data_IF_633652777995
#
_entry.id   IF_633652777995
#
_cell.length_a   1.000
_cell.length_b   1.000
_cell.length_c   1.000
_cell.angle_alpha   90.00
_cell.angle_beta   90.00
_cell.angle_gamma   90.00
#
_symmetry.space_group_name_H-M   'P 1'
#
loop_
_entity.id
_entity.type
_entity.pdbx_description
1 polymer ?
#
# COMPACT_ATOMS: atom_id res chain seq x y z
N UNK A 1 -9.09 -21.88 12.00
CA UNK A 1 -8.36 -21.27 10.96
C UNK A 1 -9.39 -21.38 10.05
N UNK A 2 -9.83 -20.37 9.77
CA UNK A 2 -10.76 -19.44 8.28
C UNK A 2 -10.08 -19.52 7.40
N UNK A 3 -10.44 -20.00 6.34
CA UNK A 3 -9.57 -20.33 5.43
C UNK A 3 -9.77 -19.02 4.32
N UNK A 4 -8.56 -18.52 3.63
CA UNK A 4 -8.60 -17.58 3.16
C UNK A 4 -9.86 -16.37 2.01
N UNK A 5 -11.09 -17.81 1.32
CA UNK A 5 -12.17 -17.64 0.97
C UNK A 5 -12.71 -17.15 1.55
N UNK A 6 -13.16 -17.78 3.70
CA UNK A 6 -14.02 -17.13 4.36
C UNK A 6 -14.02 -15.56 4.37
N UNK A 7 -12.48 -15.14 4.35
CA UNK A 7 -12.32 -13.51 4.93
C UNK A 7 -12.76 -12.81 3.70
N UNK A 8 -12.52 -13.52 2.43
CA UNK A 8 -12.96 -12.47 1.71
C UNK A 8 -14.42 -12.58 1.06
N UNK A 9 -15.26 -13.71 1.83
CA UNK A 9 -16.76 -13.93 1.42
C UNK A 9 -17.16 -12.89 2.37
N UNK A 10 -16.62 -12.85 3.65
CA UNK A 10 -16.91 -12.10 4.57
C UNK A 10 -16.97 -10.43 4.20
N UNK A 11 -15.93 -10.25 4.21
CA UNK A 11 -15.75 -8.88 3.20
C UNK A 11 -16.32 -8.85 2.46
N UNK A 12 -16.65 -9.09 1.52
CA UNK A 12 -17.87 -8.80 0.12
C UNK A 12 -19.08 -8.76 0.90
N UNK A 13 -19.79 -9.40 1.96
CA UNK A 13 -20.96 -9.64 2.50
C UNK A 13 -21.47 -7.97 3.10
N UNK A 14 -19.86 -7.84 3.53
CA UNK A 14 -19.99 -6.33 3.92
C UNK A 14 -19.89 -5.04 3.25
N UNK A 15 -19.73 -5.29 2.27
CA UNK A 15 -19.88 -4.19 0.85
C UNK A 15 -21.69 -4.05 0.58
N UNK A 16 -21.49 -2.57 1.15
CA UNK A 16 -22.83 -2.16 0.62
C UNK A 16 -23.36 -2.27 -0.64
N UNK A 17 -24.42 -3.15 -0.71
CA UNK A 17 -25.04 -2.62 -1.86
C UNK A 17 -25.04 -2.24 -3.36
N UNK A 18 -25.11 -0.78 -2.59
CA UNK A 18 -24.97 0.79 -3.68
C UNK A 18 -23.33 1.46 -3.57
N UNK A 19 -22.45 0.31 -3.60
CA UNK A 19 -21.44 0.90 -3.48
C UNK A 19 -21.18 0.98 -4.91
N UNK A 20 -20.78 2.31 -5.79
CA UNK A 20 -20.59 2.99 -7.00
C UNK A 20 -19.29 1.56 -7.91
N UNK A 21 -19.50 1.35 -8.89
CA UNK A 21 -18.55 0.40 -9.37
C UNK A 21 -16.87 1.49 -9.63
N UNK A 22 -16.67 2.65 -9.37
CA UNK A 22 -15.80 3.56 -9.17
C UNK A 22 -15.17 3.57 -8.12
N UNK A 23 -15.86 3.52 -6.47
CA UNK A 23 -15.44 3.71 -5.63
C UNK A 23 -15.23 1.62 -5.59
N UNK A 24 -15.41 1.18 -6.01
CA UNK A 24 -14.86 -0.82 -5.88
C UNK A 24 -13.60 -0.71 -6.52
N UNK A 25 -13.74 -0.12 -7.42
CA UNK A 25 -12.32 -0.02 -8.41
C UNK A 25 -11.11 0.60 -7.72
N UNK A 26 -11.80 1.57 -7.08
CA UNK A 26 -10.21 2.53 -5.98
C UNK A 26 -9.80 1.57 -5.25
N UNK A 27 -10.88 1.15 -4.38
CA UNK A 27 -10.58 0.55 -3.57
C UNK A 27 -9.70 -1.06 -3.60
N UNK A 28 -9.97 -1.42 -4.79
CA UNK A 28 -9.33 -2.58 -5.71
C UNK A 28 -7.54 -2.08 -6.10
N UNK A 29 -8.05 -0.68 -6.29
CA UNK A 29 -6.68 -0.69 -6.93
C UNK A 29 -5.58 -0.31 -5.61
N UNK A 30 -6.45 0.05 -4.45
CA UNK A 30 -5.07 0.70 -3.04
C UNK A 30 -4.87 -0.74 -3.19
N UNK A 31 -5.77 -2.17 -2.58
CA UNK A 31 -5.08 -3.21 -2.20
C UNK A 31 -4.28 -3.86 -3.09
N UNK A 32 -3.99 -3.69 -4.39
CA UNK A 32 -2.97 -3.88 -5.14
C UNK A 32 -1.62 -3.29 -5.01
N UNK A 33 -1.82 -1.72 -4.51
CA UNK A 33 -0.77 -1.09 -4.50
C UNK A 33 -0.22 -1.09 -3.11
N UNK A 34 -0.92 -1.80 -2.32
CA UNK A 34 -0.80 -2.15 -0.76
C UNK A 34 0.24 -3.66 -0.77
N UNK A 35 -0.59 -4.65 -1.82
CA UNK A 35 0.24 -5.78 -1.58
C UNK A 35 1.74 -5.83 -2.65
N UNK A 36 1.63 -5.29 -3.85
CA UNK A 36 3.26 -4.84 -4.25
C UNK A 36 4.01 -3.95 -3.71
N UNK A 37 3.71 -2.84 -3.13
CA UNK A 37 4.79 -2.79 -1.52
C UNK A 37 5.36 -3.06 -0.50
N UNK A 38 4.46 -4.31 0.07
CA UNK A 38 4.48 -5.11 0.91
C UNK A 38 5.43 -6.13 0.46
N UNK A 39 5.10 -6.69 -0.89
CA UNK A 39 6.27 -7.74 -1.04
C UNK A 39 7.31 -6.80 -1.86
N UNK A 40 7.96 -5.74 -1.74
CA UNK A 40 8.84 -4.91 -2.44
C UNK A 40 9.59 -5.05 -0.98
N UNK A 41 8.72 -4.82 0.47
CA UNK A 41 9.80 -4.47 1.49
C UNK A 41 9.88 -5.93 2.22
N UNK A 42 9.61 -7.11 1.25
CA UNK A 42 9.95 -8.25 1.68
C UNK A 42 11.50 -8.67 0.98
N UNK A 43 11.41 -8.33 -0.50
CA UNK A 43 12.39 -8.49 -1.05
C UNK A 43 14.09 -7.49 -1.35
N UNK A 44 13.38 -6.28 -1.27
CA UNK A 44 14.19 -5.43 -0.98
C UNK A 44 14.37 -5.05 0.54
N UNK A 45 14.22 -5.34 1.67
CA UNK A 45 14.01 -4.50 2.72
C UNK A 45 13.16 -3.87 3.11
N UNK A 46 13.23 -2.95 4.67
CA UNK A 46 12.63 -2.07 5.51
C UNK A 46 13.90 -0.97 5.59
N UNK A 47 13.33 -0.03 4.99
CA UNK A 47 14.20 1.36 5.08
C UNK A 47 13.89 1.90 6.58
N UNK A 48 15.23 2.20 7.08
CA UNK A 48 15.23 2.85 8.36
C UNK A 48 14.86 4.38 8.21
N UNK A 49 14.04 4.76 9.43
CA UNK A 49 13.83 5.99 9.66
C UNK A 49 15.24 7.24 9.64
N UNK A 50 16.21 6.55 10.04
CA UNK A 50 17.66 7.08 10.15
C UNK A 50 17.73 7.10 8.50
N UNK A 51 17.55 6.22 7.62
CA UNK A 51 17.86 5.84 6.58
C UNK A 51 17.15 6.71 5.47
N UNK A 52 15.69 6.73 5.59
CA UNK A 52 14.86 8.05 5.01
C UNK A 52 15.64 8.87 5.26
N UNK A 53 15.69 9.46 6.54
CA UNK A 53 16.23 11.03 6.85
C UNK A 53 17.35 11.34 5.90
N UNK A 54 18.27 10.42 6.22
CA UNK A 54 19.35 10.59 5.20
C UNK A 54 19.44 11.32 3.36
N UNK A 55 18.51 10.23 3.27
CA UNK A 55 17.93 10.33 1.85
C UNK A 55 17.38 11.61 1.64
N UNK A 56 16.71 12.39 2.36
CA UNK A 56 15.95 13.60 2.46
C UNK A 56 16.73 14.70 2.52
N UNK A 57 17.65 14.60 3.46
CA UNK A 57 18.87 15.42 3.32
C UNK A 57 19.19 15.52 2.36
N UNK A 58 20.49 14.52 2.37
CA UNK A 58 20.85 14.79 0.59
C UNK A 58 19.83 14.78 -0.89
N UNK A 59 18.66 14.71 -0.92
CA UNK A 59 17.87 15.24 -1.52
C UNK A 59 17.70 16.56 -1.43
N UNK A 60 17.28 17.22 -0.16
CA UNK A 60 17.39 18.83 -0.36
C UNK A 60 18.41 19.37 -0.36
N UNK A 61 19.70 18.48 -0.18
CA UNK A 61 20.84 19.54 -0.62
C UNK A 61 21.15 19.41 -2.13
N UNK A 62 20.96 18.60 -2.62
CA UNK A 62 21.07 18.85 -4.25
C UNK A 62 19.89 19.89 -4.78
N UNK A 63 18.93 19.91 -4.58
CA UNK A 63 17.88 20.91 -4.99
C UNK A 63 18.43 22.36 -4.21
N UNK A 64 18.58 22.74 -3.31
CA UNK A 64 19.22 23.84 -2.70
C UNK A 64 20.65 23.77 -3.48
N UNK A 65 21.67 23.60 -4.06
CA UNK A 65 22.43 23.48 -4.86
C UNK A 65 22.26 24.26 -6.14
N UNK A 66 20.80 24.19 -6.86
CA UNK A 66 20.70 24.43 -7.96
C UNK A 66 20.04 25.82 -7.69
#
# INVERSE_FOLDING_TARGET
MSTDKELMLDRVNCMSDDMDSNEILGRLFMISRLEHSKKRCQEEGIIKDSELEEHFKEKRRKYAAL
#
